data_IF_153211066815
#
_entry.id   IF_153211066815
#
_cell.length_a   1.000
_cell.length_b   1.000
_cell.length_c   1.000
_cell.angle_alpha   90.00
_cell.angle_beta   90.00
_cell.angle_gamma   90.00
#
_symmetry.space_group_name_H-M   'P 1'
#
loop_
_entity.id
_entity.type
_entity.pdbx_description
1 polymer ?
#
# COMPACT_ATOMS: atom_id res chain seq x y z
N UNK A 1 -16.62 -15.70 4.86
CA UNK A 1 -15.30 -15.04 5.40
C UNK A 1 -15.56 -13.82 5.36
N UNK A 2 -15.16 -13.18 6.56
CA UNK A 2 -15.21 -12.05 6.76
C UNK A 2 -13.71 -10.77 6.43
N UNK A 3 -13.95 -9.79 5.85
CA UNK A 3 -12.44 -9.27 5.00
C UNK A 3 -12.67 -7.88 6.32
N UNK A 4 -11.45 -7.73 7.24
CA UNK A 4 -11.79 -6.62 7.95
C UNK A 4 -10.85 -5.95 7.57
N UNK A 5 -10.00 -5.68 6.60
CA UNK A 5 -9.02 -4.53 6.20
C UNK A 5 -9.62 -4.17 4.79
N UNK A 6 -8.82 -3.29 4.15
CA UNK A 6 -9.05 -3.06 2.67
C UNK A 6 -7.45 -2.19 2.69
N UNK A 7 -6.86 -2.52 1.89
CA UNK A 7 -5.73 -2.27 1.33
C UNK A 7 -6.10 -1.54 0.04
N UNK A 8 -5.59 -0.18 0.19
CA UNK A 8 -6.04 0.75 -0.46
C UNK A 8 -4.72 1.45 -1.71
N UNK A 9 -4.68 1.18 -2.81
CA UNK A 9 -3.71 2.08 -3.88
C UNK A 9 -4.18 3.15 -4.36
N UNK A 10 -2.91 3.95 -4.44
CA UNK A 10 -3.34 5.24 -5.41
C UNK A 10 -2.33 5.28 -6.27
N UNK A 11 -2.61 5.57 -7.55
CA UNK A 11 -1.78 6.14 -8.55
C UNK A 11 -1.89 7.12 -9.13
N UNK A 12 -0.69 8.18 -8.86
CA UNK A 12 -1.04 9.31 -9.11
C UNK A 12 -1.05 10.01 -10.48
N UNK A 13 0.03 9.21 -11.43
CA UNK A 13 0.17 9.60 -12.12
C UNK A 13 -1.01 9.53 -13.24
N UNK A 14 -1.89 8.12 -13.39
CA UNK A 14 -2.57 7.76 -14.09
C UNK A 14 -4.25 8.07 -12.89
N UNK A 15 -3.65 8.69 -11.99
CA UNK A 15 -5.43 8.65 -10.82
C UNK A 15 -6.26 7.30 -10.95
N UNK A 16 -5.35 5.65 -11.26
CA UNK A 16 -6.20 5.14 -11.01
C UNK A 16 -5.92 4.61 -9.25
N UNK A 17 -6.53 3.99 -9.08
CA UNK A 17 -7.25 3.65 -7.64
C UNK A 17 -7.82 2.17 -7.37
N UNK A 18 -7.50 1.65 -6.58
CA UNK A 18 -7.86 0.53 -6.37
C UNK A 18 -8.17 0.23 -4.93
N UNK A 19 -8.62 -0.58 -4.32
CA UNK A 19 -8.63 -1.21 -2.94
C UNK A 19 -9.20 -2.52 -3.10
N UNK A 20 -8.72 -3.31 -2.54
CA UNK A 20 -8.30 -5.00 -2.37
C UNK A 20 -8.68 -5.33 -1.31
N UNK A 21 -9.99 -6.38 -0.95
CA UNK A 21 -10.22 -6.52 0.80
C UNK A 21 -9.12 -7.30 1.15
N UNK A 22 -8.52 -7.08 2.25
CA UNK A 22 -7.65 -7.90 2.86
C UNK A 22 -8.33 -8.80 4.62
N UNK A 23 -8.06 -9.98 4.40
CA UNK A 23 -9.05 -11.06 6.19
C UNK A 23 -8.20 -9.96 7.29
N UNK A 24 -6.67 -9.96 7.04
CA UNK A 24 -5.33 -10.11 7.86
C UNK A 24 -4.35 -8.95 7.32
N UNK A 25 -4.05 -8.27 7.87
CA UNK A 25 -2.88 -7.66 8.14
C UNK A 25 -1.44 -7.90 8.41
N UNK A 26 -0.87 -9.01 7.76
CA UNK A 26 0.45 -9.99 8.04
C UNK A 26 1.65 -9.38 6.67
N UNK A 27 3.10 -9.51 7.20
CA UNK A 27 3.65 -9.30 6.65
C UNK A 27 3.96 -10.39 5.21
N UNK A 28 2.82 -11.43 4.70
CA UNK A 28 2.87 -12.25 3.92
C UNK A 28 1.95 -11.86 2.78
N UNK A 29 0.56 -11.53 3.71
CA UNK A 29 -0.81 -11.09 2.54
C UNK A 29 -1.00 -9.73 1.90
N UNK A 30 -0.06 -9.22 2.50
CA UNK A 30 0.25 -7.19 2.05
C UNK A 30 1.43 -7.63 1.18
N UNK A 31 2.23 -7.68 1.05
CA UNK A 31 3.06 -7.84 -0.27
C UNK A 31 2.06 -9.14 -1.18
N UNK A 32 1.92 -9.74 -0.99
CA UNK A 32 1.39 -11.11 -2.02
C UNK A 32 0.38 -9.84 -2.92
N UNK A 33 -0.69 -9.09 -2.37
CA UNK A 33 -1.72 -8.25 -2.94
C UNK A 33 -0.86 -7.20 -3.60
N UNK A 34 0.04 -6.77 -3.00
CA UNK A 34 0.48 -5.69 -3.90
C UNK A 34 1.02 -5.97 -4.96
N UNK A 35 1.89 -7.10 -5.03
CA UNK A 35 2.90 -8.00 -6.43
C UNK A 35 1.42 -8.04 -7.32
N UNK A 36 0.16 -8.76 -6.63
CA UNK A 36 -1.07 -8.65 -7.96
C UNK A 36 -1.04 -7.66 -8.45
N UNK A 37 -1.49 -6.37 -7.93
CA UNK A 37 -1.38 -5.11 -8.10
C UNK A 37 -0.89 -4.25 -9.29
N UNK A 38 0.84 -4.66 -9.11
CA UNK A 38 1.64 -4.20 -9.52
C UNK A 38 2.20 -5.21 -10.78
N UNK A 39 0.84 -6.72 -10.53
CA UNK A 39 1.83 -7.25 -12.34
C UNK A 39 0.57 -7.23 -13.33
N UNK A 40 -0.65 -6.33 -12.90
CA UNK A 40 -1.45 -5.83 -13.80
C UNK A 40 -1.13 -4.40 -14.13
N UNK A 41 -0.98 -3.08 -12.71
CA UNK A 41 -0.75 -2.04 -13.62
C UNK A 41 0.80 -1.87 -13.40
N UNK A 42 1.51 -2.22 -13.51
CA UNK A 42 2.86 -2.46 -13.86
C UNK A 42 4.08 -1.73 -12.83
N UNK A 43 5.23 -2.19 -12.96
CA UNK A 43 6.14 -1.72 -11.20
C UNK A 43 6.34 -0.18 -11.61
N UNK A 44 5.86 0.44 -10.33
CA UNK A 44 6.02 1.83 -10.27
C UNK A 44 7.58 1.96 -9.84
N UNK A 45 8.31 3.27 -10.45
CA UNK A 45 9.82 3.66 -10.11
C UNK A 45 10.03 4.02 -8.58
N UNK A 46 8.69 4.33 -8.18
CA UNK A 46 8.63 5.18 -6.33
C UNK A 46 7.59 4.94 -6.16
N UNK A 47 7.26 4.05 -5.06
CA UNK A 47 6.31 3.74 -4.03
C UNK A 47 5.92 4.62 -2.59
N UNK A 48 5.14 4.90 -2.29
CA UNK A 48 4.77 6.07 -0.84
C UNK A 48 3.74 5.53 -0.24
N UNK A 49 4.61 5.32 0.79
CA UNK A 49 4.05 4.21 1.81
C UNK A 49 3.37 5.90 2.70
N UNK A 50 2.36 6.10 3.59
CA UNK A 50 2.34 6.36 4.44
C UNK A 50 2.02 5.89 5.87
N UNK A 51 3.07 7.04 6.88
CA UNK A 51 2.88 6.14 8.34
C UNK A 51 1.96 7.12 9.05
N UNK A 52 0.85 6.61 9.09
CA UNK A 52 -0.19 6.83 10.43
C UNK A 52 0.32 6.11 11.74
N UNK A 53 1.37 6.95 12.33
CA UNK A 53 2.37 6.81 13.64
C UNK A 53 2.59 5.39 13.84
N UNK A 54 2.57 4.36 14.81
CA UNK A 54 2.69 3.30 15.69
C UNK A 54 1.19 2.54 15.71
N UNK A 55 0.70 2.23 14.45
CA UNK A 55 -0.11 1.55 13.92
C UNK A 55 0.11 -0.27 13.70
N UNK A 56 -0.17 -1.18 13.82
CA UNK A 56 0.33 -2.25 13.56
C UNK A 56 0.01 -2.61 11.71
N UNK A 57 -0.81 -1.85 11.31
CA UNK A 57 -0.88 -2.06 9.94
C UNK A 57 -0.03 -1.09 8.88
N UNK A 58 0.88 -0.42 9.49
CA UNK A 58 1.86 0.62 8.89
C UNK A 58 3.10 -0.46 9.18
N UNK A 59 3.46 -1.25 10.29
CA UNK A 59 4.81 -1.85 10.66
C UNK A 59 4.92 -2.86 9.56
N UNK A 60 3.81 -3.11 9.14
CA UNK A 60 4.00 -4.64 7.71
C UNK A 60 4.76 -4.25 6.61
N UNK A 61 4.87 -2.68 5.95
CA UNK A 61 5.47 -1.94 4.99
C UNK A 61 7.12 -1.75 5.55
N UNK A 62 7.23 -1.83 6.76
CA UNK A 62 8.22 -1.29 6.81
C UNK A 62 9.10 -3.02 7.24
N UNK A 63 8.60 -4.21 7.65
CA UNK A 63 9.58 -5.31 7.71
C UNK A 63 10.13 -5.67 6.41
N UNK A 64 11.19 -6.30 7.21
CA UNK A 64 12.29 -6.84 6.51
C UNK A 64 12.13 -7.58 5.14
N UNK A 65 10.49 -8.89 5.36
CA UNK A 65 10.13 -9.20 4.29
C UNK A 65 9.41 -7.99 3.18
N UNK A 66 9.01 -7.01 3.20
CA UNK A 66 8.85 -5.75 2.68
C UNK A 66 9.68 -5.41 1.91
N UNK A 67 11.19 -5.10 2.29
CA UNK A 67 12.26 -4.13 2.03
C UNK A 67 13.03 -5.04 1.02
N UNK A 68 12.78 -6.36 1.27
CA UNK A 68 13.45 -7.24 0.16
C UNK A 68 12.73 -7.42 -1.43
N UNK A 69 11.26 -6.86 -0.93
CA UNK A 69 10.41 -7.29 -1.89
C UNK A 69 10.16 -6.37 -2.75
N UNK A 70 10.61 -4.78 -2.06
CA UNK A 70 10.88 -3.94 -2.40
C UNK A 70 12.19 -3.52 -3.31
N UNK A 71 13.29 -4.42 -3.31
CA UNK A 71 14.74 -4.64 -3.47
C UNK A 71 14.08 -5.02 -5.07
N UNK A 72 13.44 -6.46 -4.73
CA UNK A 72 13.38 -7.20 -6.09
C UNK A 72 12.21 -6.37 -6.71
N UNK A 73 11.66 -5.74 -7.01
CA UNK A 73 10.74 -5.10 -7.26
C UNK A 73 11.63 -3.83 -8.09
N UNK A 74 12.59 -3.46 -7.38
CA UNK A 74 13.33 -2.21 -8.21
C UNK A 74 12.62 -0.61 -7.53
N UNK A 75 11.39 -0.82 -6.12
CA UNK A 75 10.95 0.28 -6.07
C UNK A 75 11.46 0.92 -4.93
N UNK A 76 11.51 2.15 -5.52
CA UNK A 76 12.21 3.21 -4.13
C UNK A 76 11.18 3.14 -3.42
N UNK A 77 11.36 3.28 -1.87
CA UNK A 77 10.22 3.03 -0.91
C UNK A 77 10.47 4.29 -0.14
N UNK A 78 9.51 5.26 0.08
CA UNK A 78 9.63 6.43 0.19
C UNK A 78 8.26 6.59 1.37
N UNK A 79 8.98 6.61 2.80
CA UNK A 79 7.69 6.85 3.90
C UNK A 79 7.87 8.74 4.20
N UNK A 80 6.69 8.72 4.03
CA UNK A 80 6.35 9.96 5.05
C UNK A 80 5.56 9.98 6.38
N UNK A 81 5.68 10.83 7.46
CA UNK A 81 4.63 10.65 8.62
C UNK A 81 3.63 11.49 8.59
N UNK A 82 3.52 11.99 7.52
CA UNK A 82 1.96 12.65 7.30
C UNK A 82 1.87 13.34 5.78
N UNK A 83 1.51 13.26 5.06
CA UNK A 83 1.44 13.95 3.68
C UNK A 83 -0.10 14.04 3.10
N UNK A 84 -0.46 14.95 3.61
CA UNK A 84 -1.87 15.71 3.28
C UNK A 84 -2.69 15.25 2.12
N UNK A 85 -2.16 15.54 1.09
CA UNK A 85 -2.05 15.15 0.17
C UNK A 85 -2.69 13.78 -0.52
N UNK A 86 -1.16 12.85 -0.26
CA UNK A 86 -1.59 11.54 -0.09
C UNK A 86 -2.72 10.87 0.54
N UNK A 87 -2.55 11.65 2.05
CA UNK A 87 -4.37 11.20 2.74
C UNK A 87 -5.30 11.79 2.10
N UNK A 88 -5.28 12.51 1.71
CA UNK A 88 -6.78 12.92 0.89
C UNK A 88 -7.08 12.24 -0.16
N UNK A 89 -6.24 12.10 -0.58
CA UNK A 89 -6.71 11.19 -2.11
C UNK A 89 -7.38 9.45 -1.81
N UNK A 90 -6.62 9.19 -0.94
CA UNK A 90 -7.00 7.37 0.08
C UNK A 90 -7.70 7.79 0.82
N UNK A 91 -8.12 8.69 1.69
CA UNK A 91 -9.25 8.91 2.60
C UNK A 91 -10.43 9.12 1.33
N UNK A 92 -10.31 9.88 0.29
CA UNK A 92 -11.42 10.26 -0.70
C UNK A 92 -11.83 9.16 -1.20
N UNK A 93 -11.08 7.95 -1.41
CA UNK A 93 -11.21 6.50 -1.87
C UNK A 93 -12.11 5.45 -1.04
N UNK A 94 -11.76 5.81 0.25
CA UNK A 94 -12.39 4.78 1.36
C UNK A 94 -13.69 5.78 1.88
N UNK A 95 -13.78 6.65 1.78
CA UNK A 95 -15.14 8.04 1.71
C UNK A 95 -16.37 7.14 0.40
N UNK A 96 -15.87 6.91 -0.37
CA UNK A 96 -16.75 5.91 -1.53
C UNK A 96 -16.92 4.30 -1.75
N UNK A 97 -16.10 4.06 -1.09
CA UNK A 97 -15.94 3.07 -0.35
C UNK A 97 -16.56 1.77 0.72
#
# INVERSE_FOLDING_TARGET
MRHRFILTLADYASRYAEAVPLQEIDVEIVPEALVDIYSWLGIPGEAWTMHLGMQRQVWQFMSHCMKEIWGLLGIKQKVKPYHLICNNLVERLNATL
#
